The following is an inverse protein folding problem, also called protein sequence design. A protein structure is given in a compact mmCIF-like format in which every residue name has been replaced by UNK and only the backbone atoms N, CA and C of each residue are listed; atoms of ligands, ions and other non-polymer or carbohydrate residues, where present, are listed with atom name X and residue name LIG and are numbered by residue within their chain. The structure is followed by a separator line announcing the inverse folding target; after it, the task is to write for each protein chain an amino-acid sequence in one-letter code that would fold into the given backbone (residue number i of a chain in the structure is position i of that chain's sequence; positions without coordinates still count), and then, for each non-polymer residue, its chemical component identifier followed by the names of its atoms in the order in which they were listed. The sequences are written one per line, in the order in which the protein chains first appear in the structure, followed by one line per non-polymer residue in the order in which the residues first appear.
data_IF_278233216948
#
_entry.id   IF_278233216948
#
_cell.length_a   1.000
_cell.length_b   1.000
_cell.length_c   1.000
_cell.angle_alpha   90.00
_cell.angle_beta   90.00
_cell.angle_gamma   90.00
#
_symmetry.space_group_name_H-M   'P 1'
#
loop_
_entity.id
_entity.type
_entity.pdbx_description
1 polymer ?
#
# COMPACT_ATOMS: atom_id res chain seq x y z
N UNK A 1 -3.04 -0.24 -18.71
CA UNK A 1 -3.50 -1.02 -17.53
C UNK A 1 -4.35 -1.96 -17.96
N UNK A 2 -5.10 -1.75 -19.64
CA UNK A 2 -5.83 -2.90 -20.65
C UNK A 2 -5.30 -4.32 -19.91
N UNK A 3 -3.97 -4.38 -20.86
CA UNK A 3 -3.44 -5.88 -20.61
C UNK A 3 -3.22 -6.26 -18.99
N UNK A 4 -3.31 -5.94 -18.40
CA UNK A 4 -3.27 -6.44 -16.55
C UNK A 4 -4.02 -6.73 -16.39
N UNK A 5 -5.50 -5.62 -16.88
CA UNK A 5 -7.06 -6.05 -16.13
C UNK A 5 -7.44 -7.25 -16.81
N UNK A 6 -7.35 -7.43 -17.85
CA UNK A 6 -7.42 -9.16 -18.73
C UNK A 6 -6.66 -10.41 -18.53
N UNK A 7 -5.84 -10.12 -17.58
CA UNK A 7 -5.16 -10.57 -16.56
C UNK A 7 -5.29 -10.80 -14.93
N UNK A 8 -6.35 -10.52 -15.16
CA UNK A 8 -6.86 -10.33 -13.83
C UNK A 8 -5.61 -9.75 -12.60
N UNK A 9 -4.95 -8.95 -13.30
CA UNK A 9 -4.08 -8.22 -12.48
C UNK A 9 -3.90 -6.91 -12.02
N UNK A 10 -4.07 -6.41 -10.47
CA UNK A 10 -4.59 -4.93 -10.61
C UNK A 10 -3.36 -3.50 -10.57
N UNK A 11 -3.05 -2.61 -10.83
CA UNK A 11 -2.32 -1.56 -11.39
C UNK A 11 -2.79 -0.54 -10.59
N UNK A 12 -1.49 -0.26 -9.41
CA UNK A 12 -1.35 0.65 -8.81
C UNK A 12 -0.99 1.96 -8.83
N UNK A 13 -0.74 3.16 -8.98
CA UNK A 13 0.29 4.15 -8.83
C UNK A 13 1.17 4.42 -7.91
N UNK A 14 2.55 4.18 -8.48
CA UNK A 14 3.46 4.78 -6.92
C UNK A 14 3.80 6.40 -6.70
N UNK A 15 3.08 6.42 -5.65
CA UNK A 15 3.47 7.56 -5.46
C UNK A 15 4.65 7.84 -4.12
N UNK A 16 5.70 8.60 -4.31
CA UNK A 16 7.02 8.45 -3.56
C UNK A 16 7.49 9.57 -3.13
N UNK A 17 7.24 9.57 -1.53
CA UNK A 17 8.30 10.70 -0.80
C UNK A 17 9.34 10.14 -0.24
N UNK A 18 10.17 11.18 -0.86
CA UNK A 18 11.77 11.16 -0.32
C UNK A 18 12.09 11.56 0.88
N UNK A 19 11.37 11.16 2.42
CA UNK A 19 11.44 11.66 3.32
C UNK A 19 12.70 11.86 4.52
N UNK A 20 13.38 10.76 3.98
CA UNK A 20 14.70 9.93 4.27
C UNK A 20 16.11 10.69 3.97
N UNK A 21 15.89 11.45 3.02
CA UNK A 21 16.90 12.22 2.03
C UNK A 21 17.64 13.26 2.85
N UNK A 22 17.04 14.43 3.68
CA UNK A 22 17.51 15.75 4.02
C UNK A 22 16.43 16.48 4.51
N UNK A 23 16.87 17.21 5.65
CA UNK A 23 15.75 17.88 6.39
C UNK A 23 14.93 19.23 5.71
N UNK A 24 14.78 18.82 4.25
CA UNK A 24 13.51 19.72 3.76
C UNK A 24 12.67 19.28 3.05
N UNK A 25 12.73 17.95 2.84
CA UNK A 25 11.49 16.73 2.33
C UNK A 25 10.83 15.83 3.74
N UNK A 26 11.54 16.14 4.93
CA UNK A 26 11.21 15.45 5.70
C UNK A 26 9.53 15.13 5.97
N UNK A 27 9.48 16.35 6.05
CA UNK A 27 7.60 16.27 6.08
C UNK A 27 6.73 16.77 4.84
N UNK A 28 7.44 16.11 3.74
CA UNK A 28 6.51 16.38 2.44
C UNK A 28 4.82 15.76 2.57
N UNK A 29 5.30 14.36 2.61
CA UNK A 29 3.92 13.44 3.05
C UNK A 29 3.21 14.16 3.91
N UNK A 30 3.67 14.51 4.62
CA UNK A 30 2.63 15.25 6.10
C UNK A 30 2.05 16.12 5.40
N UNK A 31 2.81 17.13 4.78
CA UNK A 31 2.33 18.43 4.10
C UNK A 31 1.21 18.31 3.21
N UNK A 32 1.44 17.27 2.62
CA UNK A 32 0.59 16.99 1.35
C UNK A 32 -0.82 16.31 2.45
N UNK A 33 -0.67 15.51 3.31
CA UNK A 33 -1.93 14.81 3.83
C UNK A 33 -2.52 16.17 4.68
N UNK A 34 -1.94 17.13 5.30
CA UNK A 34 -2.46 17.70 6.40
C UNK A 34 -2.58 18.97 5.64
N UNK A 35 -2.75 19.65 4.02
CA UNK A 35 -3.38 20.63 3.07
C UNK A 35 -5.02 19.87 3.20
N UNK A 36 -5.63 20.95 3.45
CA UNK A 36 -7.01 21.42 3.62
C UNK A 36 -8.07 21.64 2.45
N UNK A 37 -8.80 21.82 2.52
CA UNK A 37 -9.73 23.16 2.16
C UNK A 37 -10.15 24.12 3.33
N UNK A 38 -11.24 25.19 2.61
CA UNK A 38 -11.59 25.82 3.68
C UNK A 38 -12.35 25.31 4.22
N UNK A 39 -12.91 24.45 3.62
CA UNK A 39 -14.69 23.06 4.15
C UNK A 39 -14.13 22.39 5.26
N UNK A 40 -12.66 21.99 5.60
CA UNK A 40 -11.97 21.37 6.16
C UNK A 40 -11.65 19.83 5.45
N UNK A 41 -12.01 19.85 4.81
CA UNK A 41 -12.01 18.52 3.87
C UNK A 41 -10.36 18.12 3.34
N UNK A 42 -9.59 17.05 2.98
CA UNK A 42 -8.49 17.19 2.73
C UNK A 42 -8.21 17.65 1.15
N UNK A 43 -7.67 18.25 0.91
CA UNK A 43 -7.14 19.33 -0.88
C UNK A 43 -7.22 18.21 -1.70
N UNK A 44 -6.49 16.76 -1.67
CA UNK A 44 -5.92 15.78 -2.67
C UNK A 44 -6.52 14.81 -2.62
N UNK A 45 -7.84 14.97 -2.28
CA UNK A 45 -8.59 13.25 -2.17
C UNK A 45 -9.08 12.97 -3.71
N UNK A 46 -10.07 14.20 -3.82
CA UNK A 46 -10.56 14.45 -5.08
C UNK A 46 -9.68 13.98 -6.20
N UNK A 47 -8.67 14.68 -6.17
CA UNK A 47 -7.96 14.99 -7.43
C UNK A 47 -7.18 13.39 -7.78
N UNK A 48 -6.86 12.77 -6.18
CA UNK A 48 -6.50 11.75 -6.54
C UNK A 48 -6.98 10.72 -7.06
N UNK A 49 -8.58 10.83 -6.45
CA UNK A 49 -9.61 9.53 -6.76
C UNK A 49 -9.59 9.83 -8.53
N UNK A 50 -9.88 11.03 -9.16
CA UNK A 50 -9.82 11.24 -10.85
C UNK A 50 -8.51 10.72 -11.52
N UNK A 51 -7.51 11.40 -11.01
CA UNK A 51 -6.30 10.92 -11.32
C UNK A 51 -6.27 9.29 -11.73
N UNK A 52 -6.65 8.22 -10.73
CA UNK A 52 -6.78 6.95 -10.90
C UNK A 52 -7.88 6.62 -11.92
N UNK A 53 -8.96 7.34 -11.82
CA UNK A 53 -10.13 7.10 -12.86
C UNK A 53 -9.81 7.30 -14.01
N UNK A 54 -9.06 8.09 -14.53
CA UNK A 54 -8.56 8.90 -15.46
C UNK A 54 -7.25 7.81 -15.80
N UNK A 55 -6.26 6.96 -15.71
CA UNK A 55 -5.24 6.89 -15.81
C UNK A 55 -5.72 5.30 -15.72
N UNK A 56 -7.22 4.35 -15.48
CA UNK A 56 -6.90 3.30 -15.67
C UNK A 56 -6.46 2.73 -14.39
N UNK A 57 -6.18 2.91 -13.16
CA UNK A 57 -5.63 2.38 -12.02
C UNK A 57 -6.20 1.55 -11.51
N UNK A 58 -6.14 0.55 -10.17
CA UNK A 58 -6.92 0.38 -8.93
C UNK A 58 -6.78 1.22 -8.23
N UNK A 59 -5.29 1.50 -8.00
CA UNK A 59 -5.16 2.29 -6.45
C UNK A 59 -4.31 3.22 -6.23
N UNK A 60 -3.80 3.54 -5.28
CA UNK A 60 -2.40 4.22 -4.83
C UNK A 60 -1.73 3.39 -4.18
N UNK A 61 -0.19 2.84 -4.43
CA UNK A 61 0.54 2.50 -3.26
C UNK A 61 1.86 3.50 -3.33
N UNK A 62 1.98 4.24 -2.08
CA UNK A 62 2.51 5.03 -1.57
C UNK A 62 3.61 4.37 -0.53
N UNK A 63 5.24 5.06 -0.98
CA UNK A 63 6.26 4.56 -0.39
C UNK A 63 6.39 5.95 0.06
N UNK A 64 6.57 5.99 1.81
CA UNK A 64 6.68 7.09 2.70
C UNK A 64 7.43 6.25 4.04
N UNK A 65 8.65 6.16 3.31
CA UNK A 65 10.01 5.78 4.71
C UNK A 65 9.94 6.82 5.54
N UNK A 66 9.55 7.64 6.23
CA UNK A 66 9.72 8.44 7.32
C UNK A 66 9.73 7.96 8.54
N UNK A 67 10.60 7.91 9.72
CA UNK A 67 10.99 7.84 11.06
C UNK A 67 9.31 8.75 11.63
N UNK A 68 8.65 9.53 11.23
CA UNK A 68 8.05 10.48 12.15
C UNK A 68 6.54 9.52 11.88
N UNK A 69 6.03 8.98 13.04
CA UNK A 69 4.84 8.38 13.25
C UNK A 69 3.94 9.01 14.14
N UNK A 70 3.71 10.67 14.21
CA UNK A 70 2.64 11.65 14.76
C UNK A 70 2.07 11.80 13.72
N UNK A 71 1.73 11.66 12.66
CA UNK A 71 0.68 12.17 11.71
C UNK A 71 -0.27 10.50 11.64
N UNK A 72 -0.13 9.50 12.11
CA UNK A 72 -0.90 8.16 12.04
C UNK A 72 -2.46 8.83 11.89
N UNK A 73 -2.64 9.82 13.14
CA UNK A 73 -4.33 10.00 12.45
C UNK A 73 -4.50 10.82 11.78
N UNK A 74 -4.04 11.52 10.88
CA UNK A 74 -4.50 12.00 9.62
C UNK A 74 -4.07 11.52 8.49
N UNK A 75 -3.18 10.68 8.78
CA UNK A 75 -3.31 9.51 7.80
C UNK A 75 -4.26 8.70 7.48
N UNK A 76 -4.73 8.20 8.53
CA UNK A 76 -6.06 7.34 8.57
C UNK A 76 -6.82 7.98 8.40
N UNK A 77 -7.45 9.28 8.69
CA UNK A 77 -8.33 10.00 8.17
C UNK A 77 -8.25 10.42 7.01
N UNK A 78 -7.27 10.59 6.03
CA UNK A 78 -6.75 10.88 5.05
C UNK A 78 -7.23 9.45 4.10
N UNK A 79 -7.16 8.49 4.55
CA UNK A 79 -7.14 7.08 3.74
C UNK A 79 -8.88 6.73 3.39
N UNK A 80 -9.50 7.29 4.96
CA UNK A 80 -11.04 6.86 4.70
C UNK A 80 -12.00 8.35 4.00
N UNK A 81 -11.33 8.90 3.75
CA UNK A 81 -11.79 9.95 3.14
C UNK A 81 -11.71 9.72 1.84
N UNK A 82 -10.31 8.71 1.35
CA UNK A 82 -10.26 8.82 -0.23
C UNK A 82 -10.96 7.56 -0.42
N UNK A 83 -11.26 6.60 0.38
CA UNK A 83 -11.92 5.30 0.55
C UNK A 83 -13.70 5.25 0.02
N UNK A 84 -14.03 6.80 0.86
CA UNK A 84 -15.34 7.40 0.84
C UNK A 84 -15.60 8.03 -0.51
N UNK A 85 -14.90 9.01 -1.03
CA UNK A 85 -14.97 9.74 -2.33
C UNK A 85 -14.77 8.41 -3.25
N UNK A 86 -14.14 7.42 -3.61
CA UNK A 86 -14.12 6.58 -4.69
C UNK A 86 -15.30 5.67 -4.52
N UNK A 87 -15.85 5.40 -3.05
CA UNK A 87 -17.32 5.01 -3.39
C UNK A 87 -18.43 5.67 -3.67
N UNK A 88 -18.13 6.85 -3.16
CA UNK A 88 -19.70 8.11 -3.67
C UNK A 88 -19.70 8.45 -5.04
N UNK A 89 -18.41 7.74 -5.84
CA UNK A 89 -18.00 8.20 -7.13
C UNK A 89 -18.04 6.71 -7.33
N UNK A 90 -18.77 5.85 -7.50
CA UNK A 90 -18.61 4.69 -7.85
C UNK A 90 -17.71 3.77 -7.98
N UNK A 91 -16.79 4.19 -8.05
CA UNK A 91 -15.02 3.33 -7.78
C UNK A 91 -14.85 2.58 -6.95
N UNK A 92 -15.49 1.82 -6.59
CA UNK A 92 -15.60 0.57 -5.50
C UNK A 92 -14.45 -0.11 -5.16
N UNK A 93 -13.70 -0.44 -6.39
CA UNK A 93 -12.69 -1.13 -5.81
C UNK A 93 -11.24 -0.51 -5.96
N UNK A 94 -11.59 0.36 -5.29
CA UNK A 94 -10.21 1.88 -5.16
C UNK A 94 -9.68 1.08 -4.06
N UNK A 95 -8.11 1.23 -4.16
CA UNK A 95 -7.27 0.38 -3.29
C UNK A 95 -6.11 1.19 -2.70
N UNK A 96 -5.71 0.99 -1.24
CA UNK A 96 -4.67 2.03 -1.34
C UNK A 96 -4.05 0.99 -0.37
N UNK A 97 -2.73 0.99 -1.03
CA UNK A 97 -1.74 -0.11 -0.74
C UNK A 97 -0.57 0.74 0.28
N UNK A 98 0.03 0.23 1.44
CA UNK A 98 0.90 1.05 1.73
C UNK A 98 2.34 0.41 2.16
N UNK A 99 3.15 0.90 1.68
CA UNK A 99 4.48 0.13 1.29
C UNK A 99 5.13 0.50 2.94
N UNK A 100 5.56 -0.65 3.64
CA UNK A 100 6.47 -0.85 4.77
C UNK A 100 7.93 -1.15 4.76
N UNK A 101 8.76 0.10 5.34
CA UNK A 101 10.32 -0.47 5.46
C UNK A 101 10.74 -1.90 5.44
N UNK A 102 9.70 -2.54 6.71
CA UNK A 102 9.35 -3.50 6.87
C UNK A 102 9.39 -4.94 6.10
N UNK A 103 10.34 -6.16 6.18
CA UNK A 103 10.05 -7.36 5.74
C UNK A 103 9.42 -8.27 6.06
N UNK A 104 8.74 -7.67 7.55
CA UNK A 104 7.76 -8.35 8.42
C UNK A 104 6.36 -7.56 8.77
N UNK A 105 5.20 -7.97 9.36
CA UNK A 105 4.17 -7.59 9.55
C UNK A 105 4.15 -6.87 10.71
N UNK A 106 4.76 -5.42 10.99
CA UNK A 106 4.39 -5.32 12.12
C UNK A 106 3.66 -4.68 12.96
N UNK A 107 3.63 -4.65 14.41
CA UNK A 107 2.42 -4.53 15.36
C UNK A 107 1.95 -3.06 14.80
N UNK A 108 2.98 -1.87 14.21
CA UNK A 108 2.87 -0.70 13.35
C UNK A 108 2.16 -0.82 12.15
N UNK A 109 2.36 -1.23 11.20
CA UNK A 109 2.19 -1.94 9.70
C UNK A 109 0.95 -2.30 9.88
N UNK A 110 0.32 -3.26 10.95
CA UNK A 110 -0.78 -3.88 10.97
C UNK A 110 -1.89 -3.02 11.74
N UNK A 111 -1.88 -1.97 12.11
CA UNK A 111 -2.71 -1.07 12.43
C UNK A 111 -3.53 -0.23 11.05
N UNK A 112 -2.48 -0.11 10.41
CA UNK A 112 -3.05 0.72 8.87
C UNK A 112 -3.76 -0.66 8.10
N UNK A 113 -3.38 -1.62 7.82
CA UNK A 113 -4.38 -3.14 7.24
C UNK A 113 -5.76 -3.17 7.88
N UNK A 114 -5.38 -3.34 9.23
CA UNK A 114 -6.73 -4.12 10.32
C UNK A 114 -8.02 -3.00 10.24
N UNK A 115 -7.16 -1.55 10.62
CA UNK A 115 -7.82 -0.54 11.39
C UNK A 115 -8.02 -1.32 12.80
N UNK A 116 -9.59 -0.92 13.22
CA UNK A 116 -9.87 -1.46 14.49
C UNK A 116 -10.59 -2.95 14.37
N UNK A 117 -10.87 -3.46 12.58
CA UNK A 117 -11.65 -4.84 12.26
C UNK A 117 -11.36 -5.48 10.98
N UNK A 118 -11.62 -6.32 10.80
CA UNK A 118 -11.94 -6.50 9.17
C UNK A 118 -12.73 -5.57 8.14
N UNK A 119 -13.39 -5.47 8.67
CA UNK A 119 -14.33 -4.22 8.20
C UNK A 119 -14.18 -2.89 8.13
N UNK A 120 -12.98 -2.72 8.52
CA UNK A 120 -13.28 -1.11 8.80
C UNK A 120 -11.34 -0.99 8.13
N UNK A 121 -10.87 -1.73 7.42
CA UNK A 121 -9.41 -1.57 6.60
C UNK A 121 -9.11 -0.56 6.51
N UNK A 122 -8.20 0.11 6.71
CA UNK A 122 -7.63 1.44 6.23
C UNK A 122 -6.51 1.73 4.82
N UNK A 123 -6.25 0.24 4.46
CA UNK A 123 -5.66 0.64 3.70
C UNK A 123 -4.79 -1.30 3.06
N UNK A 124 -4.15 -1.75 2.48
CA UNK A 124 -3.64 -3.09 1.98
C UNK A 124 -2.48 -2.66 2.30
N UNK A 125 -1.28 -3.47 3.00
CA UNK A 125 0.31 -3.12 3.09
C UNK A 125 1.07 -4.40 2.19
N UNK A 126 1.63 -3.70 1.69
CA UNK A 126 3.21 -3.83 0.87
C UNK A 126 4.02 -3.91 2.06
N UNK A 127 4.77 -5.24 2.23
CA UNK A 127 5.96 -5.61 2.72
C UNK A 127 7.01 -5.27 2.05
N UNK A 128 8.13 -5.25 2.69
CA UNK A 128 9.69 -4.87 1.75
C UNK A 128 9.94 -6.27 1.15
N UNK A 129 10.45 -5.83 -0.01
CA UNK A 129 11.01 -6.99 -0.98
C UNK A 129 12.59 -7.18 -0.45
N UNK A 130 12.75 -7.69 0.72
CA UNK A 130 14.30 -8.14 1.15
C UNK A 130 13.31 -9.80 1.35
N UNK A 131 11.84 -9.75 1.28
CA UNK A 131 11.72 -11.16 1.40
C UNK A 131 12.13 -12.19 -0.02
N UNK A 132 13.33 -12.60 0.35
CA UNK A 132 14.10 -13.28 -1.45
C UNK A 132 13.42 -14.07 -1.76
N UNK A 133 12.58 -15.31 -0.97
CA UNK A 133 11.72 -16.31 -1.32
C UNK A 133 10.92 -16.61 -0.62
N UNK A 134 9.86 -15.66 0.24
CA UNK A 134 8.57 -16.14 0.35
C UNK A 134 9.54 -16.70 1.99
N UNK A 135 9.96 -15.98 2.60
CA UNK A 135 11.73 -16.48 3.53
C UNK A 135 10.46 -16.99 4.88
N UNK A 136 11.01 -17.17 6.01
CA UNK A 136 10.27 -17.39 7.57
C UNK A 136 9.83 -15.91 7.59
N UNK A 137 9.93 -14.43 7.88
CA UNK A 137 9.24 -13.31 7.95
C UNK A 137 8.15 -13.21 6.68
N UNK A 138 8.17 -13.32 5.73
CA UNK A 138 6.95 -13.82 5.21
C UNK A 138 5.72 -14.78 5.83
N UNK A 139 6.28 -15.73 5.66
CA UNK A 139 5.09 -16.64 6.28
C UNK A 139 4.63 -16.21 7.97
N UNK A 140 5.39 -15.55 8.80
CA UNK A 140 4.85 -15.30 9.98
C UNK A 140 4.16 -14.07 9.98
N UNK A 141 4.37 -13.74 8.95
CA UNK A 141 3.63 -12.13 8.68
C UNK A 141 2.22 -12.70 8.49
N UNK A 142 2.03 -13.60 7.37
CA UNK A 142 0.76 -14.31 6.46
C UNK A 142 0.14 -14.75 7.84
N UNK A 143 0.96 -15.63 8.93
CA UNK A 143 0.13 -16.29 9.69
C UNK A 143 -0.55 -15.16 10.91
N UNK A 144 0.16 -14.65 11.11
CA UNK A 144 -0.31 -13.55 12.29
C UNK A 144 -1.30 -12.08 11.19
N UNK A 145 -1.29 -12.31 10.22
CA UNK A 145 -2.51 -11.65 9.61
C UNK A 145 -4.11 -12.87 9.49
N UNK A 146 -3.58 -14.22 9.26
CA UNK A 146 -4.25 -14.76 9.58
C UNK A 146 -5.33 -15.12 11.02
N UNK A 147 -4.15 -14.62 11.91
CA UNK A 147 -4.93 -15.25 13.02
C UNK A 147 -6.00 -13.91 13.24
N UNK A 148 -5.66 -12.48 13.26
CA UNK A 148 -5.32 -11.68 13.59
C UNK A 148 -7.02 -11.04 12.93
N UNK A 149 -7.69 -11.45 11.74
CA UNK A 149 -8.30 -11.09 10.21
C UNK A 149 -9.05 -12.25 10.11
N UNK A 150 -8.66 -13.31 10.06
CA UNK A 150 -8.79 -14.46 9.74
C UNK A 150 -8.61 -14.79 8.08
N UNK A 151 -8.19 -14.04 7.70
CA UNK A 151 -7.30 -14.39 6.03
C UNK A 151 -5.82 -13.46 6.13
N UNK A 152 -5.43 -13.33 4.83
CA UNK A 152 -3.67 -12.55 4.73
C UNK A 152 -4.51 -11.87 3.49
N UNK A 153 -5.59 -11.42 3.17
CA UNK A 153 -6.04 -10.83 2.32
C UNK A 153 -5.71 -9.17 2.22
N UNK A 154 -5.27 -8.53 1.42
CA UNK A 154 -4.62 -6.92 1.21
C UNK A 154 -3.32 -7.10 2.19
N UNK A 155 -2.45 -8.54 2.16
CA UNK A 155 -1.16 -8.56 2.72
C UNK A 155 -0.54 -9.02 1.25
N UNK A 156 0.42 -8.18 1.23
CA UNK A 156 1.41 -8.25 -0.40
C UNK A 156 2.90 -8.59 -0.09
N UNK A 157 3.32 -9.50 -0.52
CA UNK A 157 4.64 -9.75 -0.63
C UNK A 157 5.58 -8.34 -1.86
N UNK A 158 6.06 -7.76 -1.45
CA UNK A 158 6.79 -6.81 -2.33
C UNK A 158 7.69 -7.52 -3.11
N UNK A 159 8.21 -7.35 -4.33
CA UNK A 159 8.85 -8.22 -5.35
C UNK A 159 9.72 -7.10 -6.36
N UNK A 160 10.88 -7.04 -6.23
CA UNK A 160 11.60 -6.28 -6.55
C UNK A 160 12.47 -6.93 -8.25
N UNK A 161 11.49 -5.53 -9.40
CA UNK A 161 11.73 -6.07 -10.43
C UNK A 161 12.63 -6.52 -11.16
N UNK A 162 13.62 -5.24 -10.79
CA UNK A 162 15.30 -5.40 -11.43
C UNK A 162 15.76 -6.21 -10.73
N UNK A 163 16.16 -6.78 -9.40
CA UNK A 163 16.98 -8.36 -9.07
C UNK A 163 15.81 -9.61 -9.54
N UNK A 164 15.27 -9.76 -10.31
CA UNK A 164 14.45 -10.74 -10.12
C UNK A 164 15.47 -11.95 -10.60
N UNK A 165 15.41 -12.76 -9.32
CA UNK A 165 16.21 -13.70 -9.41
C UNK A 165 15.33 -15.16 -8.75
N UNK A 166 15.53 -16.11 -8.23
CA UNK A 166 15.07 -16.47 -7.76
C UNK A 166 13.47 -16.65 -7.36
N UNK A 167 13.13 -15.40 -6.89
CA UNK A 167 12.06 -15.59 -6.23
C UNK A 167 10.52 -15.30 -7.59
N UNK A 168 10.91 -16.05 -8.45
CA UNK A 168 9.73 -16.19 -9.52
C UNK A 168 9.73 -17.33 -9.06
N UNK A 169 10.25 -18.68 -8.13
CA UNK A 169 9.25 -19.39 -7.72
C UNK A 169 7.92 -19.26 -6.83
N UNK A 170 7.39 -18.81 -6.84
CA UNK A 170 5.93 -18.18 -5.94
C UNK A 170 5.18 -18.91 -6.31
N UNK A 171 5.10 -19.39 -7.61
CA UNK A 171 3.30 -20.63 -8.14
C UNK A 171 3.59 -21.54 -7.56
N UNK A 172 5.12 -22.19 -6.58
CA UNK A 172 5.08 -23.38 -6.19
C UNK A 172 5.40 -22.95 -4.23
N UNK A 173 5.39 -21.83 -4.19
CA UNK A 173 5.39 -21.82 -2.66
C UNK A 173 4.15 -21.97 -1.95
N UNK A 174 4.50 -22.05 -0.93
CA UNK A 174 2.50 -21.88 0.17
C UNK A 174 2.63 -20.71 0.42
N UNK A 175 3.52 -19.90 1.27
CA UNK A 175 3.38 -18.63 1.37
C UNK A 175 2.65 -17.96 0.87
N UNK A 176 3.34 -17.93 -0.83
CA UNK A 176 2.75 -16.98 -2.02
C UNK A 176 1.44 -17.01 -2.22
N UNK A 177 0.76 -18.77 -1.93
CA UNK A 177 -0.24 -19.08 -2.49
C UNK A 177 -1.66 -18.48 -1.14
N UNK A 178 -0.92 -17.92 -0.13
CA UNK A 178 -2.08 -17.25 1.03
C UNK A 178 -2.20 -15.85 1.08
N UNK A 179 -1.10 -14.95 0.28
CA UNK A 179 -0.78 -13.71 0.27
C UNK A 179 -1.22 -13.24 -1.42
N UNK A 180 -1.22 -11.93 -1.10
CA UNK A 180 -0.75 -11.09 -2.47
C UNK A 180 0.64 -10.97 -3.30
N UNK A 181 1.17 -10.55 -4.03
CA UNK A 181 2.43 -10.53 -4.57
C UNK A 181 2.41 -8.69 -5.36
N UNK A 182 3.46 -7.89 -5.19
CA UNK A 182 3.36 -7.00 -5.71
C UNK A 182 4.42 -7.07 -6.07
N UNK A 183 4.95 -6.79 -7.60
CA UNK A 183 5.98 -6.50 -8.80
C UNK A 183 6.11 -4.87 -8.37
N UNK A 184 7.37 -4.24 -7.66
CA UNK A 184 7.76 -3.28 -7.42
C UNK A 184 8.68 -3.25 -8.56
N UNK A 185 8.81 -1.84 -9.04
CA UNK A 185 10.27 -1.66 -9.51
C UNK A 185 9.86 -0.18 -10.13
N UNK A 186 11.33 0.78 -10.13
CA UNK A 186 11.57 1.86 -10.64
C UNK A 186 12.28 1.75 -11.64
N UNK A 187 12.18 2.33 -12.98
CA UNK A 187 12.94 2.29 -14.13
C UNK A 187 14.24 3.09 -13.72
N UNK A 188 15.33 3.05 -13.37
CA UNK A 188 16.43 3.94 -13.48
C UNK A 188 16.54 4.02 -15.19
N UNK A 189 16.63 4.99 -15.78
CA UNK A 189 16.65 5.60 -16.73
C UNK A 189 18.35 5.48 -17.13
#
# INVERSE_FOLDING_TARGET
ADAAHRNGTSIFAGIKFFDHTTGGAANSWASFIMTRNSDGSFRYTHPIINCMRFLGFDGINYNWESTNKYQDADNIAFHKELYKIAKSEGFNDFKIMYYTTSSSLTSYSSRYMWGQDKDNRICEVMLNYDNSDFSWNMGSSVTEAERTMGAADGLYAGVWIVSMDSRWNCPNNQVAKRCGICLWGEHAE
#
